data_IF_847797210563
#
_entry.id   IF_847797210563
#
_cell.length_a   1.000
_cell.length_b   1.000
_cell.length_c   1.000
_cell.angle_alpha   90.00
_cell.angle_beta   90.00
_cell.angle_gamma   90.00
#
_symmetry.space_group_name_H-M   'P 1'
#
loop_
_entity.id
_entity.type
_entity.pdbx_description
1 polymer ?
#
# COMPACT_ATOMS: atom_id res chain seq x y z
N UNK A 1 -10.69 28.60 17.68
CA UNK A 1 -11.16 27.51 17.90
C UNK A 1 -10.27 26.57 18.71
N UNK A 2 -10.43 25.84 19.67
CA UNK A 2 -9.96 25.44 21.16
C UNK A 2 -8.19 25.06 20.66
N UNK A 3 -7.55 24.79 21.22
CA UNK A 3 -6.11 23.91 20.89
C UNK A 3 -6.71 22.87 21.11
N UNK A 4 -6.51 21.74 19.86
CA UNK A 4 -6.44 20.64 20.16
C UNK A 4 -5.44 19.81 21.06
N UNK A 5 -6.09 19.12 21.81
CA UNK A 5 -5.42 17.70 22.80
C UNK A 5 -4.65 17.38 22.34
N UNK A 6 -3.27 16.98 23.43
CA UNK A 6 -2.30 16.38 22.82
C UNK A 6 -2.43 15.01 23.16
N UNK A 7 -1.75 13.57 21.71
CA UNK A 7 -2.56 12.43 21.94
C UNK A 7 -1.97 11.61 23.09
N UNK A 8 -1.99 10.92 23.93
CA UNK A 8 -1.31 10.04 24.79
C UNK A 8 -0.60 8.86 24.36
N UNK A 9 0.36 8.92 24.74
CA UNK A 9 1.18 7.62 23.59
C UNK A 9 1.97 7.22 25.25
N UNK A 10 2.05 5.43 25.35
CA UNK A 10 2.51 4.90 25.98
C UNK A 10 3.66 3.92 25.30
N UNK A 11 4.59 3.90 25.68
CA UNK A 11 5.44 2.66 25.12
C UNK A 11 6.06 1.60 25.97
N UNK A 12 5.93 0.50 25.63
CA UNK A 12 6.12 -0.34 26.82
C UNK A 12 7.36 -1.58 25.62
N UNK A 13 7.61 -2.47 26.61
CA UNK A 13 8.17 -3.76 26.41
C UNK A 13 7.25 -4.64 25.64
N UNK A 14 7.59 -4.96 24.68
CA UNK A 14 6.28 -5.95 23.88
C UNK A 14 6.11 -7.29 24.72
N UNK A 15 5.27 -7.77 25.84
CA UNK A 15 6.01 -8.61 26.23
C UNK A 15 4.32 -8.48 27.07
N UNK A 16 4.00 -10.33 27.45
CA UNK A 16 2.83 -10.37 28.15
C UNK A 16 2.73 -9.78 29.96
N UNK A 17 4.42 -9.73 30.20
CA UNK A 17 4.45 -9.45 31.90
C UNK A 17 4.03 -7.98 31.74
N UNK A 18 5.00 -7.25 30.76
CA UNK A 18 4.89 -5.69 30.50
C UNK A 18 3.58 -5.68 30.17
N UNK A 19 2.83 -6.06 29.45
CA UNK A 19 1.49 -5.25 28.92
C UNK A 19 0.69 -5.84 30.35
N UNK A 20 0.71 -6.93 31.25
CA UNK A 20 -0.16 -7.12 32.35
C UNK A 20 0.07 -6.12 33.56
N UNK A 21 1.41 -5.47 33.86
CA UNK A 21 2.18 -4.73 34.40
C UNK A 21 1.48 -3.04 34.47
N UNK A 22 1.73 -2.98 33.08
CA UNK A 22 1.03 -1.80 32.52
C UNK A 22 0.11 -1.80 32.95
N UNK A 23 -1.44 -2.02 32.62
CA UNK A 23 -2.86 -2.63 32.96
C UNK A 23 -3.22 -2.35 34.30
N UNK A 24 -2.41 -3.43 34.99
CA UNK A 24 -2.88 -3.30 36.43
C UNK A 24 -2.03 -2.15 37.69
N UNK A 25 -1.13 -1.72 36.89
CA UNK A 25 0.06 -1.20 37.98
C UNK A 25 0.41 0.13 37.44
N UNK A 26 0.59 0.40 36.12
CA UNK A 26 1.26 1.54 35.81
C UNK A 26 0.19 2.42 35.36
N UNK A 27 -0.85 1.98 34.79
CA UNK A 27 -2.07 2.83 33.85
C UNK A 27 -2.90 3.37 35.19
N UNK A 28 -3.03 2.70 36.06
CA UNK A 28 -3.84 3.09 37.17
C UNK A 28 -3.09 4.14 38.01
N UNK A 29 -2.42 4.43 37.98
CA UNK A 29 -1.62 5.62 38.34
C UNK A 29 -1.62 7.12 37.20
N UNK A 30 -1.79 6.75 36.48
CA UNK A 30 -2.11 7.85 35.80
C UNK A 30 -3.18 8.51 35.60
N UNK A 31 -3.41 9.77 35.61
CA UNK A 31 -4.61 10.74 35.48
C UNK A 31 -5.57 9.70 34.77
N UNK A 32 -7.12 10.56 35.21
CA UNK A 32 -8.54 9.88 35.25
C UNK A 32 -8.57 9.79 33.89
N UNK A 33 -8.24 11.03 32.74
CA UNK A 33 -8.24 11.19 31.50
C UNK A 33 -7.64 10.18 30.51
N UNK A 34 -6.28 9.92 30.95
CA UNK A 34 -5.63 9.10 30.40
C UNK A 34 -5.45 7.34 30.85
N UNK A 35 -6.53 7.45 31.93
CA UNK A 35 -6.86 5.62 31.78
C UNK A 35 -8.69 5.71 30.96
N UNK A 36 -9.42 6.76 31.12
CA UNK A 36 -10.21 6.06 30.34
C UNK A 36 -9.91 6.35 28.85
N UNK A 37 -8.92 7.03 28.02
CA UNK A 37 -8.86 6.82 27.02
C UNK A 37 -7.93 5.74 26.52
N UNK A 38 -7.33 4.90 27.43
CA UNK A 38 -6.54 3.62 26.91
C UNK A 38 -7.28 2.41 27.02
N UNK A 39 -8.36 2.71 28.14
CA UNK A 39 -9.37 1.91 28.46
C UNK A 39 -10.53 1.44 27.53
N UNK A 40 -11.29 2.87 27.33
CA UNK A 40 -12.68 2.75 27.07
C UNK A 40 -12.52 3.20 25.63
N UNK A 41 -11.70 4.19 25.49
CA UNK A 41 -11.91 4.56 23.80
C UNK A 41 -11.23 3.64 22.46
N UNK A 42 -11.09 4.06 21.55
CA UNK A 42 -10.78 2.93 20.29
C UNK A 42 -9.03 3.59 20.22
N UNK A 43 -8.07 2.80 20.16
CA UNK A 43 -6.85 2.87 20.15
C UNK A 43 -6.05 2.71 18.71
N UNK A 44 -4.95 3.58 18.65
CA UNK A 44 -4.12 2.57 17.65
C UNK A 44 -2.61 2.52 18.20
N UNK A 45 -2.60 1.25 17.37
CA UNK A 45 -1.12 0.57 18.34
C UNK A 45 0.03 0.12 17.26
N UNK A 46 0.96 -0.17 18.28
CA UNK A 46 2.60 -0.02 16.98
C UNK A 46 3.39 -1.38 17.79
N UNK A 47 3.14 -2.38 17.22
CA UNK A 47 3.95 -3.49 17.51
C UNK A 47 5.29 -3.30 16.80
N UNK A 48 6.79 -3.40 17.27
CA UNK A 48 7.85 -3.52 16.21
C UNK A 48 8.90 -3.80 17.22
N UNK A 49 9.53 -4.90 16.25
CA UNK A 49 10.95 -5.47 16.42
C UNK A 49 11.85 -5.21 15.88
N UNK A 50 13.13 -5.26 16.42
CA UNK A 50 14.45 -5.22 15.50
C UNK A 50 15.30 -6.41 15.39
N UNK A 51 15.24 -6.43 13.97
CA UNK A 51 16.11 -7.37 13.67
C UNK A 51 17.59 -6.76 12.99
N UNK A 52 18.49 -7.22 13.50
CA UNK A 52 19.70 -6.20 13.14
C UNK A 52 19.36 -5.25 13.09
N UNK A 53 19.95 -4.57 11.98
CA UNK A 53 19.89 -2.76 11.83
C UNK A 53 18.35 -2.18 11.60
N UNK A 54 17.33 -3.29 10.96
CA UNK A 54 15.90 -2.99 10.43
C UNK A 54 15.42 -3.51 11.62
N UNK A 55 13.70 -2.47 11.65
CA UNK A 55 12.84 -2.76 11.81
C UNK A 55 11.26 -3.32 10.66
N UNK A 56 10.66 -4.31 11.56
CA UNK A 56 9.56 -4.62 11.11
C UNK A 56 8.38 -4.75 12.34
N UNK A 57 7.02 -3.96 11.68
CA UNK A 57 6.01 -3.42 12.55
C UNK A 57 4.92 -3.92 12.28
N UNK A 58 3.96 -4.15 12.94
CA UNK A 58 2.54 -3.98 12.83
C UNK A 58 1.81 -3.30 13.17
N UNK A 59 0.96 -2.33 12.64
CA UNK A 59 -0.11 -1.73 12.99
C UNK A 59 -1.42 -1.59 12.74
N UNK A 60 -1.96 -1.46 14.14
CA UNK A 60 -3.07 -1.75 14.45
C UNK A 60 -4.30 -0.33 15.21
N UNK A 61 -6.04 -1.10 15.09
CA UNK A 61 -6.74 -0.23 16.10
C UNK A 61 -7.56 -0.90 16.57
N UNK A 62 -7.60 -0.85 17.67
CA UNK A 62 -8.91 -1.74 18.46
C UNK A 62 -9.80 -0.79 19.29
N UNK A 63 -10.61 -1.18 19.59
CA UNK A 63 -11.52 -0.59 20.71
C UNK A 63 -11.28 -1.15 22.19
N UNK A 64 -10.07 -2.64 22.16
CA UNK A 64 -10.31 -2.82 23.41
C UNK A 64 -8.66 -3.06 23.72
N UNK A 65 -7.85 -2.26 23.90
CA UNK A 65 -6.25 -2.48 23.68
C UNK A 65 -6.15 -4.02 24.15
N UNK A 66 -5.91 -4.17 25.90
CA UNK A 66 -5.52 -5.13 26.59
C UNK A 66 -6.24 -6.64 25.89
N UNK A 67 -7.01 -6.76 25.61
CA UNK A 67 -7.84 -7.70 24.71
C UNK A 67 -7.22 -8.21 23.86
N UNK A 68 -6.74 -7.15 22.67
CA UNK A 68 -6.34 -7.54 21.65
C UNK A 68 -5.02 -7.99 21.48
N UNK A 69 -4.04 -7.19 21.91
CA UNK A 69 -2.96 -7.53 22.62
C UNK A 69 -2.75 -8.80 22.78
N UNK A 70 -3.45 -9.64 23.92
CA UNK A 70 -3.62 -10.99 24.59
C UNK A 70 -3.94 -11.31 23.15
N UNK A 71 -4.80 -11.50 22.34
CA UNK A 71 -4.78 -12.35 21.23
C UNK A 71 -3.77 -12.38 19.91
N UNK A 72 -2.94 -11.19 19.85
CA UNK A 72 -1.94 -11.25 19.22
C UNK A 72 -0.63 -12.57 20.27
N UNK A 73 -0.33 -12.28 21.63
CA UNK A 73 0.50 -12.82 21.87
C UNK A 73 -0.05 -14.35 22.58
N UNK A 74 -1.66 -14.78 22.06
CA UNK A 74 -1.68 -16.27 22.38
C UNK A 74 -1.30 -16.94 21.03
N UNK A 75 -1.04 -16.18 19.79
CA UNK A 75 -0.14 -16.24 18.43
C UNK A 75 1.32 -16.98 18.43
N UNK A 76 1.67 -16.60 19.41
CA UNK A 76 3.45 -16.24 19.19
C UNK A 76 3.83 -17.56 18.72
N UNK A 77 3.10 -18.83 19.26
CA UNK A 77 4.03 -20.26 19.06
C UNK A 77 3.26 -20.50 17.23
N UNK A 78 2.88 -19.49 16.87
CA UNK A 78 2.40 -20.15 15.33
C UNK A 78 3.74 -19.66 14.69
N UNK A 79 4.63 -20.62 13.62
CA UNK A 79 5.27 -19.88 13.23
C UNK A 79 5.52 -19.12 11.65
N UNK A 80 4.14 -19.09 11.15
CA UNK A 80 3.97 -18.45 9.83
C UNK A 80 3.53 -17.39 10.51
N UNK A 81 2.95 -16.75 11.50
CA UNK A 81 2.77 -15.78 11.85
C UNK A 81 3.57 -14.75 12.46
N UNK A 82 3.42 -13.37 12.05
CA UNK A 82 4.52 -12.26 12.36
C UNK A 82 4.44 -12.14 13.92
N UNK A 83 3.57 -12.66 14.68
CA UNK A 83 3.50 -12.59 16.28
C UNK A 83 4.94 -13.43 16.88
N UNK A 84 5.17 -14.63 16.14
CA UNK A 84 6.40 -15.87 16.12
C UNK A 84 7.21 -14.71 16.57
N UNK A 85 7.62 -13.64 15.95
CA UNK A 85 8.79 -12.43 16.14
C UNK A 85 8.94 -11.75 17.28
N UNK A 86 7.65 -11.66 17.91
CA UNK A 86 8.06 -10.92 19.17
C UNK A 86 8.61 -11.71 20.35
N UNK A 87 9.07 -12.87 20.25
CA UNK A 87 9.32 -13.86 21.12
C UNK A 87 11.12 -13.86 20.70
N UNK A 88 11.41 -13.60 19.64
CA UNK A 88 12.66 -13.73 18.71
C UNK A 88 13.81 -13.01 18.88
N UNK A 89 12.92 -11.46 18.95
CA UNK A 89 13.46 -9.99 18.57
C UNK A 89 13.47 -9.48 19.72
N UNK A 90 13.70 -8.09 20.18
CA UNK A 90 13.62 -7.41 21.09
C UNK A 90 12.76 -6.31 20.25
N UNK A 91 11.60 -6.39 21.52
CA UNK A 91 10.40 -5.85 20.76
C UNK A 91 9.66 -4.58 21.57
N UNK A 92 9.15 -3.71 20.78
CA UNK A 92 8.46 -2.92 21.88
C UNK A 92 6.95 -2.66 21.36
N UNK A 93 5.97 -1.94 21.89
CA UNK A 93 4.62 -2.30 22.43
C UNK A 93 4.22 -0.25 22.38
N UNK A 94 4.04 0.71 21.27
CA UNK A 94 3.29 1.71 21.07
C UNK A 94 1.90 1.73 21.63
N UNK A 95 1.10 2.14 22.05
CA UNK A 95 -0.02 2.35 22.36
C UNK A 95 -0.83 3.93 22.58
N UNK A 96 -1.55 4.19 21.47
CA UNK A 96 -1.59 5.71 21.26
C UNK A 96 -3.59 5.97 21.13
N UNK A 97 -3.85 6.68 22.34
CA UNK A 97 -5.10 7.67 22.34
C UNK A 97 -5.20 8.88 22.58
N UNK A 98 -7.02 9.20 22.07
CA UNK A 98 -6.53 10.47 21.74
C UNK A 98 -8.50 10.76 21.95
N UNK A 99 -8.73 11.85 22.63
CA UNK A 99 -10.48 12.26 23.08
C UNK A 99 -10.98 12.26 21.59
N UNK A 100 -10.77 12.50 20.45
CA UNK A 100 -11.43 12.66 19.93
C UNK A 100 -11.15 11.45 18.01
N UNK A 101 -10.58 9.96 19.43
CA UNK A 101 -10.85 8.98 18.24
C UNK A 101 -12.04 8.33 18.43
N UNK A 102 -12.71 7.93 17.11
CA UNK A 102 -13.29 7.04 17.17
C UNK A 102 -13.17 5.92 15.88
N UNK A 103 -13.77 4.96 15.61
CA UNK A 103 -13.33 3.90 14.48
C UNK A 103 -12.67 4.21 13.01
N UNK A 104 -13.31 5.11 12.94
CA UNK A 104 -13.01 6.23 11.80
C UNK A 104 -12.00 6.82 11.50
N UNK A 105 -11.94 7.43 12.40
CA UNK A 105 -10.44 7.98 12.46
C UNK A 105 -9.00 7.40 12.92
N UNK A 106 -9.63 6.40 13.74
CA UNK A 106 -8.78 5.10 14.05
C UNK A 106 -7.90 4.40 13.04
N UNK A 107 -8.82 4.24 12.05
CA UNK A 107 -8.57 3.56 11.01
C UNK A 107 -7.79 4.34 9.86
N UNK A 108 -7.95 5.40 9.79
CA UNK A 108 -7.03 6.42 8.92
C UNK A 108 -5.56 6.75 9.52
N UNK A 109 -6.05 7.30 10.24
CA UNK A 109 -4.62 7.01 11.51
C UNK A 109 -3.87 5.98 10.86
N UNK A 110 -4.04 4.33 11.38
CA UNK A 110 -3.69 3.43 11.17
C UNK A 110 -3.14 3.22 9.94
N UNK A 111 -3.36 3.93 8.90
CA UNK A 111 -3.52 3.57 7.20
C UNK A 111 -2.23 4.70 6.86
N UNK A 112 -2.55 5.70 7.76
CA UNK A 112 -1.40 6.63 7.03
C UNK A 112 -0.17 6.40 8.16
N UNK A 113 -0.15 5.80 9.50
CA UNK A 113 1.16 5.41 10.22
C UNK A 113 1.87 4.62 8.89
N UNK A 114 0.95 3.36 8.69
CA UNK A 114 1.32 1.84 7.55
C UNK A 114 2.39 2.96 6.29
N UNK A 115 1.22 4.08 5.91
CA UNK A 115 1.91 4.49 4.61
C UNK A 115 3.67 5.38 4.76
N UNK A 116 3.37 6.04 5.94
CA UNK A 116 4.89 6.61 6.90
C UNK A 116 5.72 5.41 6.83
N UNK A 117 5.50 4.26 7.90
CA UNK A 117 6.13 3.16 7.70
C UNK A 117 6.89 2.59 6.47
N UNK A 118 5.65 2.37 5.80
CA UNK A 118 6.80 1.77 4.37
C UNK A 118 7.65 2.37 3.75
N UNK A 119 7.56 3.74 4.04
CA UNK A 119 8.53 4.45 3.37
C UNK A 119 9.97 4.79 3.73
N UNK A 120 10.44 4.37 4.93
CA UNK A 120 11.35 4.22 5.61
C UNK A 120 12.10 3.50 5.50
N UNK A 121 13.68 3.19 4.91
CA UNK A 121 14.80 2.55 4.65
C UNK A 121 15.01 1.24 5.93
N UNK A 122 15.15 1.73 7.02
CA UNK A 122 15.08 0.48 7.95
C UNK A 122 13.86 -0.36 8.56
N UNK A 123 12.74 -0.06 7.89
CA UNK A 123 11.54 -1.16 7.87
C UNK A 123 11.22 -1.26 6.87
N UNK A 124 11.87 -2.78 6.97
CA UNK A 124 11.44 -3.87 5.77
C UNK A 124 10.01 -4.69 5.90
N UNK A 125 9.61 -4.58 7.00
CA UNK A 125 7.64 -5.35 6.39
C UNK A 125 6.38 -3.98 7.07
N UNK A 126 5.69 -3.87 6.85
CA UNK A 126 4.69 -3.34 7.32
C UNK A 126 3.84 -4.71 7.23
N UNK A 127 2.97 -5.09 8.01
CA UNK A 127 1.84 -5.86 8.99
C UNK A 127 0.88 -5.14 8.57
N UNK A 128 -0.77 -5.40 8.23
CA UNK A 128 -1.54 -5.37 8.79
C UNK A 128 -2.24 -4.16 7.33
N UNK A 129 -3.71 -4.31 7.20
CA UNK A 129 -4.24 -3.79 5.68
C UNK A 129 -5.76 -3.93 6.06
N UNK A 130 -6.13 -3.16 6.73
CA UNK A 130 -7.61 -2.39 6.39
C UNK A 130 -7.61 -1.52 5.68
N UNK A 131 -8.84 -0.84 5.31
CA UNK A 131 -9.60 0.48 4.53
C UNK A 131 -10.63 0.75 5.51
N UNK A 132 -10.50 2.12 5.77
CA UNK A 132 -11.86 3.06 6.08
C UNK A 132 -12.54 3.02 5.03
N UNK A 133 -14.04 1.95 5.34
CA UNK A 133 -14.92 2.25 4.28
C UNK A 133 -15.82 3.41 4.48
N UNK A 134 -15.51 4.10 5.59
CA UNK A 134 -16.04 5.29 5.91
C UNK A 134 -15.41 6.88 5.42
N UNK A 135 -15.76 7.18 4.20
CA UNK A 135 -15.57 8.51 3.72
C UNK A 135 -15.03 9.98 4.57
N UNK A 136 -15.96 10.17 4.92
CA UNK A 136 -16.41 10.96 5.69
C UNK A 136 -17.28 10.57 7.21
N UNK A 137 -15.94 11.58 8.43
CA UNK A 137 -16.88 11.19 9.50
C UNK A 137 -15.91 12.72 10.39
N UNK A 138 -17.12 12.66 11.68
CA UNK A 138 -16.82 13.83 12.49
C UNK A 138 -15.66 13.16 13.52
N UNK A 139 -14.75 13.78 13.93
CA UNK A 139 -13.85 15.30 13.27
C UNK A 139 -12.85 15.24 12.32
N UNK A 140 -12.99 14.31 11.14
CA UNK A 140 -12.49 14.52 10.62
C UNK A 140 -10.84 15.42 9.78
N UNK A 141 -11.29 17.14 9.98
CA UNK A 141 -10.85 17.75 9.56
C UNK A 141 -9.51 18.29 10.54
N UNK A 142 -9.61 17.62 11.88
CA UNK A 142 -8.85 17.71 12.78
C UNK A 142 -7.19 16.35 12.57
N UNK A 143 -7.80 15.43 11.48
CA UNK A 143 -6.88 14.10 11.69
C UNK A 143 -5.56 14.14 11.35
N UNK A 144 -5.48 15.60 10.44
CA UNK A 144 -3.87 16.08 9.93
C UNK A 144 -3.41 16.52 11.63
N UNK A 145 -3.96 17.56 12.02
CA UNK A 145 -3.48 18.06 13.26
C UNK A 145 -3.23 16.72 14.43
N UNK A 146 -3.95 15.72 14.45
CA UNK A 146 -3.92 15.13 15.39
C UNK A 146 -2.52 14.33 15.15
N UNK A 147 -2.82 13.57 13.71
CA UNK A 147 -1.38 12.51 13.25
C UNK A 147 -0.18 13.33 13.40
N UNK A 148 0.01 14.82 12.82
CA UNK A 148 1.23 15.34 13.28
C UNK A 148 1.44 15.36 14.75
N UNK A 149 0.65 15.23 15.37
CA UNK A 149 1.25 15.66 16.90
C UNK A 149 1.68 14.12 17.26
N UNK A 150 1.02 12.87 16.70
CA UNK A 150 1.11 11.55 17.30
C UNK A 150 2.72 11.70 16.38
N UNK A 151 3.19 11.65 14.88
CA UNK A 151 4.17 11.71 14.61
C UNK A 151 5.12 12.45 15.40
N UNK A 152 5.30 13.38 15.59
CA UNK A 152 6.59 14.55 16.52
C UNK A 152 6.57 13.64 17.71
N UNK A 153 5.38 13.15 19.01
CA UNK A 153 5.91 12.16 19.74
C UNK A 153 6.23 11.03 19.67
N UNK A 154 6.34 10.16 18.61
CA UNK A 154 6.53 8.71 18.23
C UNK A 154 8.58 9.24 17.86
N UNK A 155 8.49 10.71 17.32
CA UNK A 155 9.43 11.06 16.73
C UNK A 155 10.33 11.01 17.96
N UNK A 156 10.15 11.48 18.99
CA UNK A 156 10.61 12.34 20.22
C UNK A 156 11.16 10.87 21.40
N UNK A 157 10.27 9.64 20.67
CA UNK A 157 10.92 8.63 21.48
C UNK A 157 11.88 7.83 20.62
N UNK A 158 12.06 7.35 19.77
CA UNK A 158 12.43 6.93 18.63
C UNK A 158 12.98 7.40 17.34
N UNK A 159 14.09 7.82 17.11
CA UNK A 159 14.05 9.13 16.05
C UNK A 159 14.38 8.17 14.40
N UNK A 160 15.49 6.45 15.02
CA UNK A 160 15.25 5.65 13.74
C UNK A 160 13.87 5.47 12.68
N UNK A 161 13.15 4.60 13.98
CA UNK A 161 11.81 3.99 13.64
C UNK A 161 11.00 5.54 12.88
N UNK A 162 11.21 6.34 13.62
CA UNK A 162 10.10 7.75 13.45
C UNK A 162 10.80 9.46 12.57
N UNK A 163 11.58 8.68 11.46
CA UNK A 163 11.94 9.93 10.44
C UNK A 163 11.68 11.48 10.90
N UNK A 164 11.98 12.65 9.90
CA UNK A 164 11.20 13.58 9.85
C UNK A 164 10.26 13.13 8.82
N UNK A 165 8.74 14.06 8.61
CA UNK A 165 8.55 13.71 7.59
C UNK A 165 8.63 14.54 6.66
N UNK A 166 9.50 15.39 6.07
CA UNK A 166 9.70 15.62 4.99
C UNK A 166 10.66 14.09 4.19
N UNK A 167 11.66 13.61 5.06
CA UNK A 167 12.80 13.04 4.44
C UNK A 167 11.02 11.14 4.13
N UNK A 168 10.28 11.48 4.93
CA UNK A 168 9.51 10.22 4.38
C UNK A 168 8.77 10.97 3.42
N UNK A 169 8.40 12.08 2.96
CA UNK A 169 7.12 12.56 1.76
C UNK A 169 8.19 12.68 0.25
N UNK A 170 9.16 13.46 0.65
CA UNK A 170 10.53 13.21 -0.42
C UNK A 170 10.88 11.64 -0.90
N UNK A 171 10.47 10.97 -0.60
CA UNK A 171 11.09 9.42 -0.58
C UNK A 171 10.20 8.84 -2.15
N UNK A 172 11.05 7.87 -3.21
CA UNK A 172 10.25 6.97 -3.92
C UNK A 172 9.02 6.87 -3.97
N UNK A 173 9.66 5.83 -2.55
CA UNK A 173 8.67 4.68 -2.19
C UNK A 173 6.96 5.41 -1.94
N UNK A 174 7.01 6.61 -0.70
CA UNK A 174 6.17 7.04 -0.55
C UNK A 174 5.27 7.37 -1.72
N UNK A 175 5.98 8.58 -3.03
CA UNK A 175 5.59 8.72 -4.12
C UNK A 175 4.77 7.92 -4.94
N UNK A 176 5.21 6.40 -5.05
CA UNK A 176 4.54 5.79 -5.75
C UNK A 176 3.45 4.38 -4.84
N UNK A 177 3.43 4.79 -3.68
CA UNK A 177 2.99 3.71 -2.84
C UNK A 177 1.28 3.67 -2.76
N UNK A 178 0.68 2.64 -2.57
CA UNK A 178 -0.51 2.12 -2.59
C UNK A 178 -1.15 2.79 -2.05
N UNK A 179 -0.96 3.21 -0.93
CA UNK A 179 -1.49 3.80 0.41
C UNK A 179 -1.89 4.99 0.37
N UNK A 180 -1.61 5.91 -0.51
CA UNK A 180 -2.07 6.93 -0.50
C UNK A 180 -3.82 6.81 -0.72
N UNK A 181 -4.27 7.77 0.12
CA UNK A 181 -6.03 8.14 -0.09
C UNK A 181 -5.87 8.73 -1.11
N UNK A 182 -6.88 7.93 -2.17
CA UNK A 182 -7.35 8.33 -3.54
C UNK A 182 -8.23 9.86 -3.23
N UNK A 183 -8.43 10.49 -4.15
CA UNK A 183 -9.41 11.54 -4.17
C UNK A 183 -10.50 10.66 -4.71
N UNK A 184 -11.76 11.06 -4.67
CA UNK A 184 -13.02 10.74 -5.15
C UNK A 184 -13.31 10.27 -6.74
N UNK A 185 -12.52 11.36 -7.40
CA UNK A 185 -12.70 11.13 -9.15
C UNK A 185 -11.22 9.50 -9.28
N UNK A 186 -10.25 9.75 -8.32
CA UNK A 186 -9.49 8.70 -8.42
C UNK A 186 -9.93 6.90 -7.71
N UNK A 187 -10.96 7.21 -6.75
CA UNK A 187 -11.39 6.18 -6.37
C UNK A 187 -13.08 5.37 -7.37
N UNK A 188 -13.17 6.58 -7.95
CA UNK A 188 -14.49 6.72 -8.76
C UNK A 188 -13.51 5.48 -9.59
N UNK A 189 -12.78 5.86 -10.23
CA UNK A 189 -11.96 5.27 -12.01
C UNK A 189 -11.22 3.99 -11.30
N UNK A 190 -11.03 3.75 -9.87
CA UNK A 190 -10.51 2.37 -9.58
C UNK A 190 -11.95 1.51 -9.75
N UNK A 191 -12.81 1.71 -8.75
CA UNK A 191 -13.74 0.77 -9.02
C UNK A 191 -14.57 0.80 -10.44
N UNK A 192 -14.50 1.61 -11.20
CA UNK A 192 -14.71 1.17 -13.01
C UNK A 192 -13.41 0.35 -13.16
N UNK A 193 -12.18 0.38 -12.80
CA UNK A 193 -11.20 -0.57 -13.67
C UNK A 193 -11.35 -1.95 -13.21
N UNK A 194 -11.71 -2.02 -11.51
CA UNK A 194 -11.88 -3.85 -10.82
C UNK A 194 -13.10 -4.12 -11.57
N UNK A 195 -14.14 -3.21 -11.36
CA UNK A 195 -15.24 -3.80 -12.16
C UNK A 195 -15.27 -4.35 -13.85
N UNK A 196 -14.35 -3.76 -14.42
CA UNK A 196 -13.99 -4.42 -15.67
C UNK A 196 -12.83 -5.51 -15.66
N UNK A 197 -12.14 -5.45 -14.69
CA UNK A 197 -10.99 -6.72 -14.40
C UNK A 197 -12.24 -7.58 -14.23
N UNK A 198 -12.71 -7.98 -13.48
CA UNK A 198 -13.56 -8.94 -12.56
C UNK A 198 -14.35 -9.31 -13.83
N UNK A 199 -15.30 -8.52 -14.57
CA UNK A 199 -15.89 -8.56 -15.53
C UNK A 199 -16.04 -9.44 -16.87
N UNK A 200 -14.20 -9.20 -17.13
CA UNK A 200 -13.45 -9.95 -18.29
C UNK A 200 -13.08 -10.99 -17.64
N UNK A 201 -12.67 -11.32 -16.59
CA UNK A 201 -12.23 -12.86 -15.92
C UNK A 201 -13.30 -13.65 -15.63
N UNK A 202 -14.60 -13.27 -15.27
CA UNK A 202 -15.62 -14.22 -15.02
C UNK A 202 -16.63 -14.41 -16.28
N UNK A 203 -16.58 -13.82 -17.49
CA UNK A 203 -17.00 -14.36 -18.79
C UNK A 203 -15.61 -14.74 -19.74
N UNK A 204 -14.89 -15.11 -18.94
CA UNK A 204 -13.17 -15.73 -20.13
C UNK A 204 -12.77 -14.89 -21.13
N UNK A 205 -12.90 -13.61 -21.19
CA UNK A 205 -12.89 -12.60 -21.97
C UNK A 205 -10.77 -12.50 -21.94
N UNK A 206 -10.02 -12.60 -23.12
CA UNK A 206 -9.12 -12.46 -23.16
C UNK A 206 -8.57 -10.86 -24.12
N UNK A 207 -7.02 -10.95 -23.78
CA UNK A 207 -6.80 -9.48 -24.74
C UNK A 207 -7.74 -8.09 -24.33
N UNK A 208 -7.92 -8.41 -23.38
CA UNK A 208 -8.84 -6.93 -23.03
C UNK A 208 -7.72 -6.02 -22.78
N UNK A 209 -8.48 -4.35 -23.13
CA UNK A 209 -7.56 -3.42 -22.86
C UNK A 209 -8.28 -2.49 -22.05
N UNK A 210 -8.06 -1.77 -20.81
CA UNK A 210 -8.25 -1.16 -20.61
C UNK A 210 -7.69 0.50 -20.66
N UNK A 211 -8.09 1.51 -20.94
CA UNK A 211 -6.63 2.23 -21.33
C UNK A 211 -6.87 3.95 -20.97
N UNK A 212 -6.39 3.86 -19.60
CA UNK A 212 -6.49 5.24 -18.53
C UNK A 212 -5.29 6.45 -18.98
N UNK A 213 -6.39 7.81 -19.79
CA UNK A 213 -5.42 8.30 -20.17
C UNK A 213 -5.08 9.95 -19.47
N UNK A 214 -4.11 10.39 -19.32
CA UNK A 214 -4.41 11.68 -18.04
C UNK A 214 -3.32 11.91 -18.00
N UNK A 215 -3.15 13.56 -17.93
CA UNK A 215 -1.45 14.40 -17.87
C UNK A 215 -0.78 14.43 -16.93
N UNK A 216 0.50 14.69 -16.75
CA UNK A 216 1.65 14.60 -15.99
C UNK A 216 0.88 15.23 -14.36
N UNK A 217 0.98 14.45 -13.36
CA UNK A 217 0.62 15.30 -12.06
C UNK A 217 -0.86 14.87 -11.81
N UNK A 218 -1.47 14.16 -12.56
CA UNK A 218 -3.09 13.96 -11.87
C UNK A 218 -2.98 12.46 -10.97
N UNK A 219 -1.93 12.04 -11.02
CA UNK A 219 -1.90 10.84 -9.71
C UNK A 219 -2.30 9.35 -10.78
N UNK A 220 -1.52 9.10 -11.52
CA UNK A 220 -2.01 8.12 -12.70
C UNK A 220 -1.15 6.74 -11.69
N UNK A 221 0.30 7.05 -11.78
CA UNK A 221 1.37 6.28 -10.71
C UNK A 221 0.23 5.75 -9.39
N UNK A 222 -0.12 6.86 -8.74
CA UNK A 222 -0.91 6.18 -7.58
C UNK A 222 -2.40 5.81 -7.97
N UNK A 223 -3.05 5.78 -8.55
CA UNK A 223 -4.16 5.10 -8.84
C UNK A 223 -3.60 3.80 -9.69
N UNK A 224 -2.34 3.58 -10.41
CA UNK A 224 -2.19 2.04 -10.59
C UNK A 224 -2.06 1.21 -9.79
N UNK A 225 -0.57 1.69 -8.87
CA UNK A 225 -0.58 1.07 -7.84
C UNK A 225 -1.45 0.34 -6.79
N UNK A 226 -2.45 1.49 -6.44
CA UNK A 226 -3.60 1.43 -5.76
C UNK A 226 -4.28 0.48 -6.20
N UNK A 227 -4.70 0.25 -7.87
CA UNK A 227 -5.77 -0.77 -7.82
C UNK A 227 -5.18 -2.09 -8.12
N UNK A 228 -3.46 -1.76 -8.25
CA UNK A 228 -2.95 -3.92 -8.35
C UNK A 228 -2.82 -4.28 -7.06
N UNK A 229 -2.33 -2.85 -6.12
CA UNK A 229 -3.18 -3.97 -4.41
C UNK A 229 -3.97 -4.21 -4.18
N UNK A 230 -4.97 -3.23 -4.56
CA UNK A 230 -6.63 -4.14 -4.25
C UNK A 230 -6.90 -4.58 -4.45
N UNK A 231 -6.40 -5.40 -6.20
CA UNK A 231 -6.76 -6.45 -6.64
C UNK A 231 -6.14 -7.82 -6.02
N UNK A 232 -5.45 -7.49 -5.25
CA UNK A 232 -4.52 -8.67 -4.60
C UNK A 232 -5.19 -8.51 -3.53
N UNK A 233 -5.40 -7.99 -2.79
CA UNK A 233 -6.25 -7.57 -1.05
C UNK A 233 -7.69 -8.42 -1.73
N UNK A 234 -8.43 -7.93 -2.59
CA UNK A 234 -10.04 -8.63 -3.15
C UNK A 234 -9.85 -10.32 -3.27
N UNK A 235 -8.42 -10.47 -4.03
CA UNK A 235 -8.29 -11.83 -4.43
C UNK A 235 -7.92 -12.78 -3.04
N UNK A 236 -7.55 -11.81 -1.88
CA UNK A 236 -7.28 -12.55 -1.09
C UNK A 236 -8.70 -12.51 0.00
N UNK A 237 -9.15 -11.87 -0.33
CA UNK A 237 -10.73 -11.81 1.00
C UNK A 237 -11.73 -12.89 0.32
N UNK A 238 -11.78 -12.85 -1.23
CA UNK A 238 -12.43 -13.88 -1.70
C UNK A 238 -11.97 -15.11 -1.63
N UNK A 239 -10.85 -15.40 -1.74
CA UNK A 239 -10.19 -16.60 -1.58
C UNK A 239 -10.13 -17.30 -3.26
N UNK A 240 -9.95 -16.17 -4.14
CA UNK A 240 -9.69 -16.45 -5.66
C UNK A 240 -8.46 -16.14 -5.82
N UNK A 241 -7.02 -16.90 -6.23
CA UNK A 241 -6.00 -16.82 -6.19
C UNK A 241 -6.17 -15.59 -7.75
N UNK A 242 -5.34 -15.03 -8.15
CA UNK A 242 -5.12 -14.29 -8.97
C UNK A 242 -3.33 -14.06 -9.67
N UNK A 243 -3.09 -13.87 -10.84
CA UNK A 243 -1.43 -13.87 -11.41
C UNK A 243 -1.98 -12.04 -12.09
N UNK A 244 -1.30 -11.47 -10.93
CA UNK A 244 -1.15 -9.91 -11.77
C UNK A 244 0.44 -9.31 -11.74
N UNK A 245 0.57 -8.83 -12.69
CA UNK A 245 2.04 -8.13 -12.95
C UNK A 245 1.92 -6.44 -12.79
N UNK A 246 3.03 -5.90 -12.62
CA UNK A 246 3.09 -4.26 -12.90
C UNK A 246 3.81 -4.37 -13.61
N UNK A 247 4.14 -3.54 -14.49
CA UNK A 247 4.97 -3.46 -15.18
C UNK A 247 5.63 -1.70 -15.89
N UNK A 248 6.74 -1.24 -15.62
CA UNK A 248 7.06 -0.48 -15.76
C UNK A 248 8.92 -0.60 -16.69
N UNK A 249 8.57 0.37 -18.12
CA UNK A 249 9.82 0.93 -18.81
C UNK A 249 11.16 1.29 -18.02
N UNK A 250 11.46 2.14 -16.68
CA UNK A 250 12.37 2.67 -16.30
C UNK A 250 12.60 1.87 -14.99
N UNK A 251 14.00 1.69 -15.22
CA UNK A 251 14.75 0.82 -13.52
C UNK A 251 15.12 1.20 -12.44
N UNK A 252 14.76 2.19 -12.26
CA UNK A 252 14.75 3.06 -10.99
C UNK A 252 13.19 2.69 -10.29
N UNK A 253 12.25 2.62 -10.88
CA UNK A 253 11.11 3.08 -10.93
C UNK A 253 10.83 1.40 -10.59
N UNK A 254 11.21 0.41 -11.19
CA UNK A 254 11.36 -0.98 -11.08
C UNK A 254 11.56 -1.72 -9.98
N UNK A 255 12.62 -0.85 -9.57
CA UNK A 255 13.35 -1.14 -8.14
C UNK A 255 12.40 -0.50 -6.72
N UNK A 256 11.91 0.92 -7.10
CA UNK A 256 10.72 1.16 -6.22
C UNK A 256 9.54 0.70 -5.81
N UNK A 257 8.99 -0.22 -7.20
CA UNK A 257 7.81 -0.75 -7.01
C UNK A 257 8.50 -2.39 -6.31
N UNK A 258 9.44 -2.99 -6.88
CA UNK A 258 9.76 -4.42 -5.35
C UNK A 258 9.79 -3.58 -4.35
N UNK A 259 10.17 -2.92 -4.27
CA UNK A 259 10.32 -2.34 -2.32
C UNK A 259 9.20 -2.23 -2.29
N UNK A 260 8.34 -1.80 -2.80
CA UNK A 260 7.09 -1.97 -2.11
C UNK A 260 6.22 -2.69 -1.68
N UNK A 261 6.11 -3.97 -3.24
CA UNK A 261 5.72 -5.23 -3.23
C UNK A 261 6.48 -6.24 -2.35
N UNK A 262 7.63 -6.13 -1.59
CA UNK A 262 8.17 -6.36 -0.73
C UNK A 262 7.94 -6.30 0.65
N UNK A 263 7.74 -4.71 0.75
CA UNK A 263 7.29 -4.51 2.21
C UNK A 263 5.97 -4.84 2.42
N UNK A 264 5.22 -5.28 1.72
CA UNK A 264 3.76 -5.48 1.48
C UNK A 264 3.77 -6.88 1.90
N UNK A 265 4.59 -7.69 1.77
CA UNK A 265 4.42 -9.10 1.15
C UNK A 265 3.85 -9.81 0.19
N UNK A 266 3.97 -9.48 -0.89
CA UNK A 266 3.38 -10.05 -1.94
C UNK A 266 4.29 -10.81 -2.80
N UNK A 267 5.62 -10.23 -2.69
CA UNK A 267 6.90 -11.28 -3.39
C UNK A 267 6.72 -12.43 -2.33
N UNK A 268 7.03 -12.59 -1.17
CA UNK A 268 7.22 -13.64 -0.49
C UNK A 268 5.61 -14.67 -0.63
N UNK A 269 4.50 -14.15 -0.94
CA UNK A 269 3.50 -14.97 -1.26
C UNK A 269 3.10 -15.35 -2.78
N UNK A 270 3.88 -14.31 -3.60
CA UNK A 270 3.17 -14.62 -5.10
C UNK A 270 4.41 -14.64 -5.86
N UNK A 271 5.38 -14.60 -5.60
CA UNK A 271 6.92 -14.25 -6.04
C UNK A 271 7.02 -12.89 -6.82
N UNK A 272 7.30 -12.90 -7.81
CA UNK A 272 7.64 -11.76 -8.78
C UNK A 272 6.58 -11.45 -9.60
N UNK A 273 6.01 -10.04 -8.99
CA UNK A 273 5.03 -9.58 -9.76
C UNK A 273 5.17 -8.12 -9.74
N UNK A 274 6.75 -7.89 -10.40
CA UNK A 274 7.08 -6.69 -10.76
C UNK A 274 7.80 -6.62 -11.95
N UNK A 275 8.10 -6.01 -12.68
CA UNK A 275 9.11 -6.90 -14.09
C UNK A 275 8.81 -5.20 -15.27
N UNK A 276 9.76 -5.65 -15.93
CA UNK A 276 10.01 -4.49 -17.23
C UNK A 276 9.13 -5.22 -17.82
N UNK A 277 8.90 -4.80 -19.03
CA UNK A 277 7.77 -5.08 -20.26
C UNK A 277 8.54 -6.24 -21.04
N UNK A 278 9.78 -5.58 -21.50
CA UNK A 278 10.86 -7.27 -22.44
C UNK A 278 10.99 -8.14 -21.88
N UNK A 279 11.14 -8.25 -20.01
CA UNK A 279 11.07 -9.33 -19.37
C UNK A 279 9.98 -9.85 -19.10
N UNK A 280 8.94 -9.27 -19.13
CA UNK A 280 7.79 -9.78 -18.76
C UNK A 280 7.55 -10.94 -19.77
N UNK A 281 7.53 -10.39 -21.79
CA UNK A 281 7.08 -10.32 -22.73
C UNK A 281 7.99 -11.91 -23.03
N UNK A 282 9.02 -12.04 -22.70
CA UNK A 282 10.47 -12.89 -22.86
C UNK A 282 9.84 -14.27 -21.77
N UNK A 283 9.05 -14.13 -20.63
CA UNK A 283 8.89 -14.71 -19.77
C UNK A 283 7.40 -15.24 -19.55
N UNK A 284 6.59 -14.84 -20.24
CA UNK A 284 5.46 -15.20 -20.61
C UNK A 284 4.72 -15.68 -21.80
N UNK A 285 4.14 -17.04 -21.79
CA UNK A 285 3.56 -17.25 -23.29
C UNK A 285 2.32 -16.92 -23.50
N UNK A 286 2.09 -16.68 -24.95
CA UNK A 286 0.73 -16.60 -25.55
C UNK A 286 -0.55 -17.43 -24.80
N UNK A 287 -0.54 -19.30 -24.96
CA UNK A 287 -1.01 -19.69 -24.89
C UNK A 287 -1.38 -19.75 -23.56
N UNK A 288 -0.89 -18.98 -22.44
CA UNK A 288 -1.17 -19.28 -21.02
C UNK A 288 -1.12 -18.35 -20.18
N UNK A 289 -2.09 -17.00 -20.82
CA UNK A 289 -2.26 -15.33 -20.60
C UNK A 289 -2.15 -15.30 -19.13
N UNK A 290 -1.32 -14.65 -18.37
CA UNK A 290 -2.07 -13.74 -17.10
C UNK A 290 -3.09 -13.87 -17.11
N UNK A 291 -3.61 -13.62 -15.76
CA UNK A 291 -5.05 -12.85 -15.30
C UNK A 291 -4.58 -10.95 -15.53
N UNK A 292 -3.71 -10.53 -15.17
CA UNK A 292 -3.57 -9.17 -15.69
C UNK A 292 -2.93 -8.09 -15.26
N UNK A 293 -2.35 -7.54 -16.17
CA UNK A 293 -1.20 -6.91 -16.62
C UNK A 293 -1.40 -4.78 -16.19
N UNK A 294 -0.77 -4.80 -15.38
CA UNK A 294 -0.48 -3.44 -15.33
C UNK A 294 0.62 -2.64 -15.99
N UNK A 295 0.40 -1.83 -16.18
CA UNK A 295 1.47 -0.94 -17.43
C UNK A 295 1.20 0.58 -17.04
N UNK A 296 2.50 1.05 -15.87
CA UNK A 296 2.59 2.22 -15.86
C UNK A 296 3.40 2.93 -16.56
N UNK A 297 3.16 4.22 -16.71
CA UNK A 297 4.19 5.26 -17.91
C UNK A 297 4.33 4.35 -19.45
N UNK A 298 2.90 4.10 -19.70
CA UNK A 298 3.00 3.21 -20.90
C UNK A 298 3.44 4.18 -22.39
N UNK A 299 3.65 5.11 -22.03
CA UNK A 299 4.43 6.14 -23.23
C UNK A 299 5.65 5.29 -23.16
N UNK A 300 6.39 4.99 -22.47
CA UNK A 300 7.71 4.22 -22.44
C UNK A 300 7.49 3.10 -23.08
N UNK A 301 7.18 2.63 -23.56
CA UNK A 301 7.00 1.18 -23.61
C UNK A 301 6.98 1.71 -25.18
N UNK A 302 7.95 0.47 -26.17
CA UNK A 302 8.51 0.49 -27.25
C UNK A 302 7.68 -0.06 -28.53
N UNK A 303 8.07 1.19 -29.39
CA UNK A 303 6.58 0.68 -30.43
C UNK A 303 7.66 -0.03 -31.74
N UNK A 304 8.78 -0.06 -31.45
CA UNK A 304 9.60 -0.46 -32.83
C UNK A 304 10.97 -1.92 -31.73
N UNK A 305 11.38 -2.90 -32.19
CA UNK A 305 12.11 -3.67 -31.83
C UNK A 305 13.94 -2.64 -31.51
N UNK A 306 14.35 -2.96 -30.39
CA UNK A 306 15.36 -2.44 -30.32
C UNK A 306 16.08 -3.07 -29.08
N UNK A 307 17.21 -3.74 -29.33
CA UNK A 307 18.27 -4.50 -28.40
C UNK A 307 18.51 -6.02 -27.93
N UNK A 308 17.62 -5.92 -26.86
CA UNK A 308 16.84 -7.38 -26.15
C UNK A 308 15.32 -7.60 -26.40
N UNK A 309 14.61 -6.51 -27.10
CA UNK A 309 13.45 -6.65 -27.55
C UNK A 309 13.18 -6.50 -29.30
N UNK A 310 12.75 -7.90 -29.69
CA UNK A 310 12.45 -7.95 -30.68
C UNK A 310 11.43 -8.07 -31.76
N UNK A 311 10.45 -7.54 -30.84
CA UNK A 311 9.14 -7.50 -31.12
C UNK A 311 9.05 -6.43 -32.03
N UNK A 312 7.32 -6.00 -32.51
CA UNK A 312 7.24 -4.59 -33.35
C UNK A 312 6.48 -3.67 -31.81
N UNK A 313 5.97 -4.19 -31.51
CA UNK A 313 5.07 -3.08 -30.48
C UNK A 313 4.65 -4.09 -28.89
N UNK A 314 5.30 -3.57 -27.75
CA UNK A 314 5.32 -3.85 -26.43
C UNK A 314 3.91 -3.93 -25.95
N UNK A 315 3.23 -3.10 -26.46
CA UNK A 315 1.82 -2.96 -26.05
C UNK A 315 0.79 -4.09 -26.20
N UNK A 316 1.27 -4.33 -27.55
CA UNK A 316 0.45 -5.46 -28.30
C UNK A 316 0.89 -6.95 -27.78
N UNK A 317 2.56 -6.58 -27.54
CA UNK A 317 2.80 -7.96 -26.97
C UNK A 317 2.57 -8.32 -25.37
N UNK A 318 2.69 -7.50 -24.58
CA UNK A 318 1.80 -7.54 -23.40
C UNK A 318 0.19 -8.17 -23.64
N UNK A 319 -0.68 -7.27 -24.37
CA UNK A 319 -2.11 -7.78 -24.01
C UNK A 319 -2.59 -9.04 -24.66
N UNK A 320 -1.52 -9.34 -25.46
CA UNK A 320 -1.23 -10.92 -26.10
C UNK A 320 -1.20 -11.92 -25.22
N UNK A 321 -0.04 -11.62 -24.10
CA UNK A 321 0.02 -12.09 -22.59
C UNK A 321 -0.90 -11.85 -21.71
N UNK A 322 -1.64 -11.37 -21.56
CA UNK A 322 -2.43 -11.62 -20.28
C UNK A 322 -4.21 -11.08 -20.67
N UNK A 323 -4.65 -11.90 -20.39
CA UNK A 323 -6.05 -11.49 -20.23
C UNK A 323 -7.00 -9.74 -20.24
N UNK A 324 -6.75 -9.16 -19.41
CA UNK A 324 -6.80 -7.83 -19.22
C UNK A 324 -5.64 -7.24 -19.03
N UNK A 325 -5.37 -6.09 -19.86
CA UNK A 325 -4.38 -5.20 -19.74
C UNK A 325 -4.81 -3.72 -19.28
N UNK A 326 -4.23 -3.21 -17.99
CA UNK A 326 -4.78 -2.10 -17.55
C UNK A 326 -3.75 -0.77 -17.88
N UNK A 327 -4.35 0.33 -18.55
CA UNK A 327 -2.91 0.89 -19.36
C UNK A 327 -2.82 2.62 -18.93
N UNK A 328 -1.95 3.00 -17.82
CA UNK A 328 -1.20 4.47 -17.72
C UNK A 328 -0.67 5.30 -18.89
N UNK A 329 -1.31 6.16 -19.62
CA UNK A 329 -0.46 6.82 -20.55
C UNK A 329 -0.70 8.33 -20.34
N UNK A 330 0.07 8.73 -20.85
CA UNK A 330 0.62 10.26 -21.01
C UNK A 330 0.83 10.96 -22.53
N UNK A 331 0.00 11.20 -23.34
CA UNK A 331 0.21 11.59 -24.53
C UNK A 331 1.21 12.92 -24.51
N UNK A 332 1.47 13.16 -23.31
CA UNK A 332 2.50 14.92 -23.30
C UNK A 332 4.11 14.29 -23.33
N UNK A 333 4.53 13.25 -22.70
CA UNK A 333 5.32 12.80 -22.40
C UNK A 333 6.00 11.84 -23.12
N UNK A 334 6.24 11.77 -24.55
CA UNK A 334 6.99 10.75 -25.37
C UNK A 334 8.60 11.70 -25.43
N UNK A 335 9.78 10.55 -25.16
CA UNK A 335 11.09 10.79 -24.79
C UNK A 335 11.96 10.44 -26.12
N UNK A 336 11.30 9.56 -26.80
CA UNK A 336 12.31 8.74 -27.66
C UNK A 336 11.45 8.74 -28.78
N UNK A 337 12.79 8.52 -30.34
CA UNK A 337 11.98 8.29 -31.37
C UNK A 337 11.13 6.68 -31.07
N UNK A 338 11.84 5.76 -30.39
CA UNK A 338 11.49 4.45 -30.40
C UNK A 338 10.38 3.72 -29.76
N UNK A 339 10.24 5.38 -28.75
CA UNK A 339 8.30 5.29 -27.83
C UNK A 339 7.67 6.41 -28.46
N UNK A 340 8.11 6.84 -30.01
CA UNK A 340 6.65 7.75 -30.83
C UNK A 340 5.34 6.85 -30.87
N UNK A 341 4.44 7.33 -30.47
CA UNK A 341 3.16 6.77 -30.87
C UNK A 341 2.29 7.26 -31.95
N UNK A 342 2.66 6.99 -33.21
CA UNK A 342 1.25 7.29 -33.93
C UNK A 342 0.53 7.52 -33.93
N UNK A 343 -0.61 8.83 -34.22
CA UNK A 343 -1.79 8.94 -33.71
C UNK A 343 -2.86 8.09 -33.84
N UNK A 344 -2.72 7.40 -35.16
CA UNK A 344 -3.31 6.65 -35.97
C UNK A 344 -3.14 5.07 -34.80
N UNK A 345 -2.47 4.93 -34.48
CA UNK A 345 -2.11 3.70 -33.31
C UNK A 345 -2.46 3.82 -32.54
N UNK A 346 -2.48 4.78 -31.72
CA UNK A 346 -2.56 5.15 -30.27
C UNK A 346 -4.64 5.28 -30.21
N UNK A 347 -5.18 6.05 -31.61
CA UNK A 347 -6.36 6.05 -31.35
C UNK A 347 -6.87 4.32 -31.50
N UNK A 348 -6.55 3.92 -32.17
CA UNK A 348 -7.24 2.54 -32.72
C UNK A 348 -6.69 1.46 -31.30
N UNK A 349 -5.79 1.58 -30.30
CA UNK A 349 -5.98 1.45 -28.83
C UNK A 349 -7.18 1.88 -28.37
N UNK A 350 -7.52 3.24 -27.99
CA UNK A 350 -8.47 4.15 -27.45
C UNK A 350 -9.75 3.33 -28.07
N UNK A 351 -9.73 3.07 -29.41
CA UNK A 351 -10.86 3.04 -29.98
C UNK A 351 -11.24 0.90 -29.11
N UNK A 352 -10.45 0.32 -29.39
CA UNK A 352 -9.96 -1.20 -28.08
C UNK A 352 -10.36 -0.82 -26.95
N UNK A 353 -10.01 0.01 -26.53
CA UNK A 353 -10.53 -0.42 -24.77
C UNK A 353 -11.62 0.35 -25.08
N UNK A 354 -12.17 0.02 -23.95
CA UNK A 354 -13.94 -0.06 -22.92
C UNK A 354 -13.68 1.27 -22.35
N UNK A 355 -13.19 2.74 -22.81
CA UNK A 355 -12.09 3.46 -22.23
C UNK A 355 -13.10 3.67 -20.68
N UNK A 356 -12.22 4.09 -19.47
CA UNK A 356 -12.33 5.28 -18.68
C UNK A 356 -11.75 6.26 -18.86
N UNK A 357 -12.56 7.07 -19.59
CA UNK A 357 -11.65 8.57 -19.54
C UNK A 357 -12.10 8.94 -18.09
#
# INVERSE_FOLDING_TARGET
MGKLAQPIIKHIPDTEDALSDFENHILPAEDEQTQELIRNFPTVYIHNWKNSNNFEVYIGETNHIFKRTREHYALIHEPEQWQAKLSKYPASLYIIGHEHFNKSMTLDIENRLMHYMMSIDQVKSVCNQRKNPQPHYYPMEEMDEIFRKIWHQLRKSNKDLFPTESYIKDSAIYKASPLHKLTDEQKAAQNLILEKVYKALDNDQTQQLIFIDGEAGTGKTVLNSSTFYELYCQAEENHCPIQCYLLVNHDQQVKVYEQIVDKLGLTEKYGTVVSKPTTFINNHDIDHPIDVAFVDEAHLLLTQGKQSYKGKNQLQDIIERARVTVVMFDEYQVLTTEQYWEADLLEKYREKSKMCK
#
